data_IF_217395817455
#
_entry.id   IF_217395817455
#
_cell.length_a   1.000
_cell.length_b   1.000
_cell.length_c   1.000
_cell.angle_alpha   90.00
_cell.angle_beta   90.00
_cell.angle_gamma   90.00
#
_symmetry.space_group_name_H-M   'P 1'
#
loop_
_entity.id
_entity.type
_entity.pdbx_description
1 polymer ?
#
# COMPACT_ATOMS: atom_id res chain seq x y z
N UNK A 1 -2.44 13.47 -1.96
CA UNK A 1 -1.58 13.99 -3.27
C UNK A 1 -0.33 13.83 -3.42
N UNK A 2 0.50 13.21 -4.58
CA UNK A 2 2.04 13.16 -4.82
C UNK A 2 2.26 14.22 -6.11
N UNK A 3 3.33 14.64 -5.90
CA UNK A 3 4.33 15.27 -7.29
C UNK A 3 4.94 14.46 -7.60
N UNK A 4 4.87 14.34 -8.72
CA UNK A 4 6.19 13.49 -9.76
C UNK A 4 7.10 14.41 -10.40
N UNK A 5 8.05 14.55 -10.65
CA UNK A 5 9.13 16.11 -10.72
C UNK A 5 9.81 15.31 -12.18
N UNK A 6 9.76 14.19 -12.03
CA UNK A 6 10.37 13.46 -13.91
C UNK A 6 9.15 13.82 -14.68
N UNK A 7 7.78 13.48 -14.49
CA UNK A 7 6.94 13.54 -15.38
C UNK A 7 6.29 14.93 -15.67
N UNK A 8 6.26 15.85 -14.76
CA UNK A 8 5.69 17.10 -14.34
C UNK A 8 4.30 17.27 -14.46
N UNK A 9 3.74 15.87 -13.49
CA UNK A 9 2.83 15.29 -13.02
C UNK A 9 2.44 15.38 -11.44
N UNK A 10 0.99 16.34 -11.13
CA UNK A 10 0.29 16.42 -9.81
C UNK A 10 -0.98 15.04 -9.72
N UNK A 11 -0.62 14.05 -9.08
CA UNK A 11 -1.56 12.77 -8.96
C UNK A 11 -2.20 13.55 -7.48
N UNK A 12 -3.85 13.36 -7.63
CA UNK A 12 -4.10 12.78 -6.73
C UNK A 12 -5.56 11.80 -6.58
N UNK A 13 -6.24 12.11 -5.55
CA UNK A 13 -7.12 10.99 -5.29
C UNK A 13 -8.60 11.78 -4.91
N UNK A 14 -9.04 11.55 -5.48
CA UNK A 14 -10.69 12.01 -5.43
C UNK A 14 -11.12 10.77 -4.69
N UNK A 15 -12.20 10.95 -3.58
CA UNK A 15 -12.82 10.10 -2.48
C UNK A 15 -14.37 10.72 -3.14
N UNK A 16 -15.68 9.97 -3.67
CA UNK A 16 -16.59 9.97 -3.31
C UNK A 16 -17.21 9.29 -1.99
N UNK A 17 -17.63 10.45 -1.03
CA UNK A 17 -17.78 9.50 0.24
C UNK A 17 -19.35 9.20 0.43
N UNK A 18 -20.24 9.74 -0.31
CA UNK A 18 -21.61 9.85 -0.41
C UNK A 18 -21.99 8.54 -0.69
N UNK A 19 -21.61 7.20 -0.95
CA UNK A 19 -21.93 6.48 -1.54
C UNK A 19 -21.17 4.64 -1.10
N UNK A 20 -21.98 3.38 -0.20
CA UNK A 20 -20.91 3.10 0.36
C UNK A 20 -21.94 1.35 -0.87
N UNK A 21 -20.33 1.18 -2.27
CA UNK A 21 -19.15 1.19 -1.26
C UNK A 21 -18.09 2.76 -2.02
N UNK A 22 -17.33 2.95 -1.22
CA UNK A 22 -16.54 4.30 -1.31
C UNK A 22 -15.58 4.29 -3.02
N UNK A 23 -16.19 4.93 -3.52
CA UNK A 23 -15.93 5.37 -4.86
C UNK A 23 -14.34 5.97 -4.69
N UNK A 24 -13.23 6.19 -5.60
CA UNK A 24 -12.18 6.34 -5.60
C UNK A 24 -11.55 6.78 -7.13
N UNK A 25 -11.34 7.89 -7.47
CA UNK A 25 -11.18 8.49 -8.73
C UNK A 25 -9.56 8.70 -8.41
N UNK A 26 -8.30 8.49 -9.17
CA UNK A 26 -7.26 8.51 -8.97
C UNK A 26 -6.50 9.25 -10.82
N UNK A 27 -6.26 10.52 -10.50
CA UNK A 27 -5.74 10.84 -11.68
C UNK A 27 -4.65 11.87 -11.59
N UNK A 28 -4.16 12.58 -12.76
CA UNK A 28 -3.15 13.77 -12.72
C UNK A 28 -3.25 14.55 -13.41
N UNK A 29 -2.58 16.17 -13.09
CA UNK A 29 -2.91 17.07 -13.51
C UNK A 29 -1.64 17.49 -14.32
N UNK A 30 -0.75 18.17 -15.13
CA UNK A 30 -0.02 18.88 -15.64
C UNK A 30 0.16 20.39 -15.60
N UNK A 31 1.17 21.04 -15.89
CA UNK A 31 1.13 22.53 -15.76
C UNK A 31 0.98 22.87 -17.08
N UNK A 32 0.94 22.03 -18.20
CA UNK A 32 0.41 22.30 -19.64
C UNK A 32 -1.02 21.85 -20.38
N UNK A 33 -1.35 21.20 -19.26
CA UNK A 33 -3.03 20.49 -19.52
C UNK A 33 -3.68 20.72 -18.25
N UNK A 34 -4.20 21.50 -17.52
CA UNK A 34 -4.66 21.85 -15.84
C UNK A 34 -5.97 20.53 -16.08
N UNK A 35 -6.55 20.28 -17.12
CA UNK A 35 -7.49 19.22 -16.90
C UNK A 35 -7.12 17.75 -16.50
N UNK A 36 -8.07 17.37 -15.68
CA UNK A 36 -7.41 16.45 -14.94
C UNK A 36 -7.76 15.10 -15.91
N UNK A 37 -6.15 14.12 -15.58
CA UNK A 37 -6.58 12.71 -16.55
C UNK A 37 -7.19 12.06 -15.65
N UNK A 38 -7.70 11.13 -15.98
CA UNK A 38 -8.44 9.91 -14.42
C UNK A 38 -7.52 9.13 -15.29
N UNK A 39 -7.04 7.97 -14.58
CA UNK A 39 -6.54 7.06 -14.96
C UNK A 39 -7.17 5.78 -14.11
N UNK A 40 -7.54 5.68 -13.07
CA UNK A 40 -8.92 5.01 -12.34
C UNK A 40 -9.60 5.09 -11.84
N UNK A 41 -10.96 4.91 -12.19
CA UNK A 41 -12.13 4.76 -11.12
C UNK A 41 -12.48 3.41 -10.81
N UNK A 42 -12.55 3.10 -9.71
CA UNK A 42 -12.53 2.06 -8.76
C UNK A 42 -13.48 2.22 -7.15
N UNK A 43 -13.70 0.94 -6.72
CA UNK A 43 -14.75 0.87 -6.09
C UNK A 43 -14.14 0.50 -4.78
N UNK A 44 -13.58 0.95 -3.59
CA UNK A 44 -12.86 0.58 -2.69
C UNK A 44 -14.22 -0.52 -1.78
N UNK A 45 -14.17 -1.61 -1.96
CA UNK A 45 -15.00 -2.48 -1.09
C UNK A 45 -15.55 -2.27 0.29
N UNK A 46 -14.61 -1.78 0.49
CA UNK A 46 -14.64 -1.94 2.83
C UNK A 46 -15.00 -0.21 2.85
N UNK A 47 -16.13 -0.40 3.88
CA UNK A 47 -16.28 0.65 5.22
C UNK A 47 -15.57 1.61 4.86
N UNK A 48 -15.60 2.32 4.56
CA UNK A 48 -15.34 4.20 4.47
C UNK A 48 -13.98 3.98 4.44
N UNK A 49 -12.69 3.54 4.14
CA UNK A 49 -11.39 3.61 3.88
C UNK A 49 -11.11 4.74 2.47
N UNK A 50 -11.20 6.08 3.35
CA UNK A 50 -10.19 6.63 2.24
C UNK A 50 -8.60 6.86 2.17
N UNK A 51 -8.23 6.81 1.03
CA UNK A 51 -7.05 7.20 1.01
C UNK A 51 -6.47 7.90 2.00
N UNK A 52 -5.30 7.78 3.05
CA UNK A 52 -4.78 8.59 3.52
C UNK A 52 -2.99 9.13 2.66
N UNK A 53 -3.01 8.26 1.76
CA UNK A 53 -1.47 8.35 0.80
C UNK A 53 -1.46 8.10 -0.45
N UNK A 54 -0.80 8.70 -1.01
CA UNK A 54 -0.44 8.42 -2.26
C UNK A 54 0.49 8.16 -2.35
N UNK A 55 1.48 7.32 -3.95
CA UNK A 55 2.50 7.11 -4.02
C UNK A 55 2.61 6.51 -5.54
N UNK A 56 3.51 7.23 -5.85
CA UNK A 56 3.73 6.60 -7.56
C UNK A 56 4.73 6.26 -7.74
N UNK A 57 5.16 5.11 -8.25
CA UNK A 57 6.67 4.38 -8.97
C UNK A 57 6.67 3.95 -10.68
N UNK A 58 7.07 4.22 -11.76
CA UNK A 58 7.06 4.09 -12.60
C UNK A 58 5.27 3.94 -12.86
N UNK A 59 5.36 3.01 -13.78
CA UNK A 59 3.96 2.88 -13.94
C UNK A 59 3.07 2.54 -12.74
N UNK A 60 3.38 2.07 -11.24
CA UNK A 60 2.54 1.34 -10.36
C UNK A 60 1.92 2.74 -9.27
N UNK A 61 0.88 3.00 -9.23
CA UNK A 61 0.40 4.05 -8.05
C UNK A 61 -0.14 3.10 -6.65
N UNK A 62 0.19 3.80 -5.97
CA UNK A 62 -0.01 2.98 -4.29
C UNK A 62 -0.52 4.00 -3.54
N UNK A 63 -2.12 3.36 -3.12
CA UNK A 63 -2.87 3.90 -2.30
C UNK A 63 -2.64 3.14 -0.75
N UNK A 64 -2.68 3.73 0.13
CA UNK A 64 -2.99 3.41 1.32
C UNK A 64 -3.90 4.04 2.45
N UNK A 65 -4.65 3.35 2.90
CA UNK A 65 -6.06 3.50 3.74
C UNK A 65 -6.18 2.88 4.94
N UNK A 66 -5.94 3.18 6.00
CA UNK A 66 -6.02 2.58 7.74
C UNK A 66 -7.10 2.87 8.10
N UNK A 67 -7.42 2.28 8.59
CA UNK A 67 -8.68 2.18 9.29
C UNK A 67 -8.86 1.06 10.52
N UNK A 68 -9.46 1.10 11.70
CA UNK A 68 -9.80 0.53 12.70
C UNK A 68 -8.46 -0.73 12.81
N UNK A 69 -7.36 -0.93 13.13
CA UNK A 69 -6.41 -1.88 13.32
C UNK A 69 -6.24 -2.72 11.71
N UNK A 70 -6.58 -2.21 10.79
CA UNK A 70 -5.91 -2.76 9.15
C UNK A 70 -5.54 -1.16 8.60
N UNK A 71 -4.47 -1.74 7.38
CA UNK A 71 -4.17 -1.16 6.76
C UNK A 71 -4.37 -1.45 5.20
N UNK A 72 -4.85 -1.25 4.07
CA UNK A 72 -5.21 -1.63 2.84
C UNK A 72 -4.33 -0.35 1.74
N UNK A 73 -3.40 -1.57 1.18
CA UNK A 73 -2.53 -0.89 0.35
C UNK A 73 -3.18 -1.46 -1.04
N UNK A 74 -3.56 -0.87 -1.83
CA UNK A 74 -4.22 -1.20 -3.36
C UNK A 74 -2.71 -0.23 -4.15
N UNK A 75 -2.30 -1.25 -4.94
CA UNK A 75 -1.32 -1.02 -6.28
C UNK A 75 -1.99 -1.26 -7.63
N UNK A 76 -1.93 -0.13 -8.44
CA UNK A 76 -2.48 0.11 -9.89
C UNK A 76 -1.44 -0.17 -10.51
N UNK A 77 -1.25 -0.90 -11.45
CA UNK A 77 -0.24 -0.66 -12.85
C UNK A 77 -1.22 -0.28 -14.04
N UNK A 78 -0.53 1.14 -13.77
CA UNK A 78 -1.33 1.99 -15.34
C UNK A 78 -0.69 1.27 -16.48
N UNK A 79 0.22 0.58 -17.39
CA UNK A 79 0.74 -0.02 -17.96
C UNK A 79 0.03 -1.13 -18.48
N UNK A 80 -0.39 -2.26 -17.45
CA UNK A 80 -1.45 -3.90 -17.26
C UNK A 80 -2.66 -3.63 -17.40
N UNK A 81 -3.10 -1.96 -17.05
CA UNK A 81 -4.06 -1.83 -15.89
C UNK A 81 -4.44 -3.01 -14.99
N UNK A 82 -3.67 -3.51 -14.43
CA UNK A 82 -3.59 -4.18 -13.13
C UNK A 82 -4.21 -3.51 -11.62
N UNK A 83 -4.86 -4.35 -11.12
CA UNK A 83 -5.63 -3.83 -9.68
C UNK A 83 -5.12 -4.84 -8.49
N UNK A 84 -4.41 -4.67 -7.90
CA UNK A 84 -4.36 -5.81 -6.78
C UNK A 84 -4.20 -5.01 -5.35
N UNK A 85 -4.83 -5.45 -4.69
CA UNK A 85 -5.46 -5.06 -3.04
C UNK A 85 -4.49 -6.30 -2.17
N UNK A 86 -4.20 -5.69 -1.14
CA UNK A 86 -3.71 -6.11 0.04
C UNK A 86 -4.04 -5.86 1.56
N UNK A 87 -4.70 -6.16 2.42
CA UNK A 87 -5.11 -6.05 3.68
C UNK A 87 -3.76 -6.79 4.95
N UNK A 88 -3.37 -5.66 5.13
CA UNK A 88 -2.41 -5.57 6.18
C UNK A 88 -3.51 -5.86 7.91
N UNK A 89 -3.25 -6.24 8.89
CA UNK A 89 -4.02 -6.78 9.88
C UNK A 89 -3.56 -5.77 11.26
N UNK A 90 -3.14 -4.60 10.65
CA UNK A 90 -2.39 -3.23 11.62
C UNK A 90 -2.46 -2.29 11.62
N UNK A 91 -2.21 -1.27 12.32
CA UNK A 91 -2.24 0.57 12.46
C UNK A 91 -1.04 0.75 11.30
N UNK A 92 -1.13 1.72 10.14
CA UNK A 92 0.07 1.89 9.54
C UNK A 92 -0.12 3.45 10.67
N UNK A 93 1.59 3.58 10.65
CA UNK A 93 2.18 5.07 11.37
C UNK A 93 2.65 5.88 10.01
N UNK A 94 3.50 5.23 8.94
CA UNK A 94 3.56 6.18 8.41
C UNK A 94 4.53 5.29 7.09
N UNK A 95 4.46 5.47 5.70
CA UNK A 95 4.86 4.66 5.54
C UNK A 95 6.27 5.44 3.84
N UNK A 96 7.30 5.25 3.65
CA UNK A 96 8.87 5.65 2.98
C UNK A 96 8.78 4.83 1.90
N UNK A 97 8.66 5.57 0.18
CA UNK A 97 8.59 5.21 -0.49
C UNK A 97 10.86 5.02 -1.19
N UNK A 98 11.43 3.69 -1.37
CA UNK A 98 12.44 4.23 -2.04
C UNK A 98 12.67 3.22 -3.24
N UNK A 99 12.96 3.59 -4.65
CA UNK A 99 12.90 2.73 -5.71
C UNK A 99 11.52 1.64 -5.13
N UNK A 100 12.22 0.62 -6.24
CA UNK A 100 10.64 -0.27 -6.43
C UNK A 100 10.32 -1.12 -4.56
N UNK A 101 10.57 -0.58 -3.69
CA UNK A 101 10.09 -0.60 -2.33
C UNK A 101 9.36 0.56 -1.60
N UNK A 102 8.42 -0.13 -1.02
CA UNK A 102 7.77 0.70 0.37
C UNK A 102 7.92 0.13 1.52
N UNK A 103 8.59 0.93 2.41
CA UNK A 103 8.67 0.56 3.80
C UNK A 103 7.68 0.95 4.62
N UNK A 104 6.43 0.33 4.63
CA UNK A 104 5.78 1.05 5.66
C UNK A 104 5.86 0.73 7.40
N UNK A 105 5.85 1.87 8.03
CA UNK A 105 5.88 1.25 9.48
C UNK A 105 4.60 1.36 10.55
N UNK A 106 4.37 0.40 10.89
CA UNK A 106 3.24 -0.20 11.62
C UNK A 106 3.58 0.16 12.77
N UNK A 107 2.35 -0.85 14.01
CA UNK A 107 2.04 -0.82 15.59
C UNK A 107 3.27 -1.32 15.93
N UNK A 108 3.75 -2.83 15.65
CA UNK A 108 4.10 -3.78 16.20
C UNK A 108 5.47 -4.32 14.92
N UNK A 109 5.72 -3.45 13.39
CA UNK A 109 6.26 -3.89 12.18
C UNK A 109 6.45 -2.82 11.49
N UNK A 110 7.47 -2.93 10.51
CA UNK A 110 8.49 -2.67 10.08
C UNK A 110 8.03 -3.47 8.18
N UNK A 111 7.22 -2.97 7.48
CA UNK A 111 7.66 -4.22 6.60
C UNK A 111 7.69 -3.30 5.25
N UNK A 112 8.79 -3.99 4.20
CA UNK A 112 8.92 -3.90 3.17
C UNK A 112 8.27 -4.48 1.88
N UNK A 113 7.56 -3.82 1.11
CA UNK A 113 7.24 -4.46 0.12
C UNK A 113 7.43 -3.83 -1.25
N UNK A 114 7.36 -4.93 -2.13
CA UNK A 114 7.61 -4.46 -3.80
C UNK A 114 6.42 -4.27 -4.30
N UNK A 115 6.88 -3.38 -5.47
CA UNK A 115 5.77 -2.97 -6.75
C UNK A 115 4.92 -3.82 -6.59
N UNK A 116 5.05 -5.31 -6.52
CA UNK A 116 3.97 -5.99 -6.88
C UNK A 116 3.14 -6.52 -6.31
N UNK A 117 3.45 -6.27 -4.93
CA UNK A 117 3.02 -6.64 -3.76
C UNK A 117 3.09 -8.37 -3.08
N UNK A 118 3.84 -9.04 -3.89
CA UNK A 118 4.31 -9.97 -3.79
C UNK A 118 5.32 -10.85 -2.65
N UNK A 119 5.85 -9.90 -1.88
CA UNK A 119 7.27 -10.20 -1.51
C UNK A 119 6.81 -9.10 -0.37
N UNK A 120 6.71 -9.78 1.30
CA UNK A 120 6.43 -8.72 2.59
C UNK A 120 8.27 -9.17 2.99
N UNK A 121 8.97 -8.41 3.25
CA UNK A 121 10.05 -8.41 4.34
C UNK A 121 9.81 -7.81 5.47
N UNK A 122 9.88 -8.61 6.56
CA UNK A 122 9.14 -8.03 7.91
C UNK A 122 9.92 -7.72 9.15
N UNK A 123 9.83 -6.67 9.83
CA UNK A 123 11.34 -6.71 11.15
C UNK A 123 10.22 -6.51 12.50
N UNK A 124 10.25 -7.53 13.31
CA UNK A 124 9.19 -7.43 14.62
C UNK A 124 10.21 -7.14 15.78
N UNK A 125 9.73 -5.90 16.23
CA UNK A 125 10.25 -6.12 17.83
C UNK A 125 9.11 -5.96 18.57
N UNK A 126 9.69 -6.65 19.68
CA UNK A 126 9.10 -6.99 20.92
C UNK A 126 7.40 -7.36 20.91
N UNK A 127 7.04 -9.42 20.29
CA UNK A 127 6.14 -9.43 21.33
C UNK A 127 6.70 -11.08 21.41
N UNK A 128 6.80 -11.65 22.91
CA UNK A 128 6.64 -12.51 23.39
C UNK A 128 5.94 -13.71 22.58
N UNK A 129 4.71 -13.31 21.74
CA UNK A 129 4.19 -14.29 21.48
C UNK A 129 3.81 -14.10 19.68
N UNK A 130 5.04 -14.20 19.12
CA UNK A 130 5.13 -13.50 17.75
C UNK A 130 5.17 -15.00 16.79
N UNK A 131 5.67 -16.25 17.10
CA UNK A 131 5.03 -17.43 16.87
C UNK A 131 3.72 -17.54 16.98
N UNK A 132 2.69 -16.98 17.56
CA UNK A 132 0.93 -16.98 17.50
C UNK A 132 0.72 -16.14 16.09
N UNK A 133 1.49 -15.25 15.88
CA UNK A 133 0.52 -13.93 14.60
C UNK A 133 1.43 -14.10 13.09
N UNK A 134 2.69 -14.96 13.14
CA UNK A 134 3.51 -15.41 12.20
C UNK A 134 3.49 -16.64 11.83
N UNK A 135 2.93 -17.77 10.48
CA UNK A 135 3.34 -19.09 10.68
C UNK A 135 4.55 -19.27 10.66
N UNK A 136 4.95 -20.02 11.12
CA UNK A 136 6.13 -20.20 12.17
C UNK A 136 7.25 -20.17 10.45
N UNK A 137 6.37 -21.15 9.93
CA UNK A 137 7.29 -21.66 8.17
C UNK A 137 7.91 -20.24 7.77
N UNK A 138 7.46 -19.20 8.10
CA UNK A 138 8.16 -17.64 7.07
C UNK A 138 9.01 -16.93 8.13
N UNK A 139 9.47 -17.04 9.05
CA UNK A 139 10.71 -16.69 9.74
C UNK A 139 11.67 -16.95 9.36
N UNK A 140 12.74 -16.29 8.45
CA UNK A 140 13.83 -16.16 7.99
C UNK A 140 15.21 -16.51 9.01
N UNK A 141 15.09 -15.56 9.77
CA UNK A 141 16.31 -15.08 10.57
C UNK A 141 16.45 -14.37 12.10
N UNK A 142 16.12 -14.79 13.29
CA UNK A 142 16.54 -13.96 14.41
C UNK A 142 17.78 -13.23 14.36
N UNK A 143 17.49 -12.02 14.21
CA UNK A 143 18.13 -10.90 14.29
C UNK A 143 19.40 -10.91 16.00
N UNK A 144 17.92 -10.56 17.29
CA UNK A 144 18.39 -10.64 18.40
C UNK A 144 17.88 -11.19 19.43
N UNK A 145 17.51 -10.65 20.64
CA UNK A 145 16.40 -11.85 21.42
C UNK A 145 15.57 -10.85 21.36
N UNK A 146 15.05 -9.87 20.68
CA UNK A 146 13.83 -9.83 20.30
C UNK A 146 13.42 -8.82 19.09
N UNK A 147 14.08 -9.18 18.11
CA UNK A 147 14.21 -8.67 16.77
C UNK A 147 14.15 -9.77 15.62
N UNK A 148 13.13 -10.12 14.58
CA UNK A 148 12.94 -10.85 13.67
C UNK A 148 12.75 -10.44 12.45
N UNK A 149 12.83 -11.45 11.55
CA UNK A 149 13.23 -10.94 10.18
C UNK A 149 12.47 -12.41 9.33
N UNK A 150 11.84 -12.01 8.66
CA UNK A 150 10.57 -12.54 8.40
C UNK A 150 10.24 -12.40 6.76
N UNK A 151 10.39 -13.70 5.79
CA UNK A 151 10.21 -13.12 4.62
C UNK A 151 9.21 -14.20 3.57
N UNK A 152 7.75 -13.63 3.57
CA UNK A 152 7.03 -14.47 3.20
C UNK A 152 6.41 -13.72 1.90
N UNK A 153 6.03 -14.82 0.67
CA UNK A 153 5.66 -14.68 -0.14
C UNK A 153 4.02 -14.86 -0.59
N UNK A 154 3.32 -13.92 -0.49
CA UNK A 154 1.76 -14.25 0.07
C UNK A 154 1.56 -13.57 -1.54
N UNK A 155 0.62 -14.25 -2.41
CA UNK A 155 0.10 -14.26 -3.40
C UNK A 155 -0.94 -13.03 -3.26
N UNK A 156 -0.61 -12.05 -4.47
CA UNK A 156 -1.60 -10.53 -3.78
C UNK A 156 -2.98 -11.56 -4.56
N UNK A 157 -4.25 -10.94 -4.10
CA UNK A 157 -5.46 -10.97 -4.86
C UNK A 157 -5.72 -10.19 -5.71
N UNK A 158 -5.73 -10.57 -7.05
CA UNK A 158 -6.54 -10.09 -8.34
C UNK A 158 -7.51 -9.38 -8.19
N UNK A 159 -7.69 -8.36 -8.43
CA UNK A 159 -9.29 -7.93 -8.00
C UNK A 159 -9.22 -7.49 -9.48
N UNK A 160 -10.40 -8.56 -10.39
CA UNK A 160 -10.77 -8.14 -11.96
C UNK A 160 -12.01 -7.43 -12.21
#
# INVERSE_FOLDING_TARGET
MFYDKQYDRLYYVETESTFSPVQIAVGFITPQHPTPTILLRTQIIRDGCEPTQLSVQGDNLFLFSSRCDSLYIMSYNMETEGLRCRRLKETLYDCIQNGDQILCRMSIQIVLLNANLQKVWGIVTHDQNIEKYFNLKCISERLDENTYVFSDNFPAATIK
#
